data_IF_543327149892
#
_entry.id   IF_543327149892
#
_cell.length_a   1.000
_cell.length_b   1.000
_cell.length_c   1.000
_cell.angle_alpha   90.00
_cell.angle_beta   90.00
_cell.angle_gamma   90.00
#
_symmetry.space_group_name_H-M   'P 1'
#
loop_
_entity.id
_entity.type
_entity.pdbx_description
1 polymer ?
#
# COMPACT_ATOMS: atom_id res chain seq x y z
N UNK A 1 20.38 -9.68 13.00
CA UNK A 1 18.77 -8.99 13.22
C UNK A 1 18.38 -10.10 11.98
N UNK A 2 18.11 -11.44 11.46
CA UNK A 2 17.71 -11.99 10.65
C UNK A 2 16.23 -11.48 9.80
N UNK A 3 16.01 -10.52 9.19
CA UNK A 3 14.95 -10.25 8.37
C UNK A 3 14.44 -11.45 8.19
N UNK A 4 13.03 -12.44 8.57
CA UNK A 4 12.06 -13.40 7.46
C UNK A 4 12.11 -12.66 6.81
N UNK A 5 12.21 -12.95 5.63
CA UNK A 5 12.18 -12.47 3.83
C UNK A 5 10.55 -12.75 3.98
N UNK A 6 9.79 -11.17 3.91
CA UNK A 6 8.50 -11.18 3.08
C UNK A 6 8.18 -11.76 1.96
N UNK A 7 6.54 -12.47 1.65
CA UNK A 7 6.66 -12.94 0.65
C UNK A 7 6.33 -11.79 -0.07
N UNK A 8 7.11 -11.68 -1.46
CA UNK A 8 7.24 -10.80 -2.49
C UNK A 8 5.48 -11.00 -3.70
N UNK A 9 4.77 -10.01 -3.67
CA UNK A 9 3.84 -9.79 -4.10
C UNK A 9 3.38 -8.56 -4.65
N UNK A 10 2.22 -8.73 -5.82
CA UNK A 10 1.91 -7.40 -6.74
C UNK A 10 0.59 -7.57 -6.29
N UNK A 11 0.05 -6.31 -6.41
CA UNK A 11 -1.41 -5.54 -5.74
C UNK A 11 -2.05 -4.80 -6.94
N UNK A 12 -3.10 -4.52 -6.91
CA UNK A 12 -3.98 -3.36 -7.82
C UNK A 12 -4.81 -2.62 -6.80
N UNK A 13 -4.92 -1.62 -6.31
CA UNK A 13 -6.13 -1.06 -5.98
C UNK A 13 -5.89 0.17 -5.97
N UNK A 14 -6.65 1.15 -4.86
CA UNK A 14 -6.95 2.84 -4.74
C UNK A 14 -6.54 2.88 -3.41
N UNK A 15 -5.41 3.46 -3.37
CA UNK A 15 -4.71 4.40 -2.61
C UNK A 15 -5.51 5.39 -1.19
N UNK A 16 -5.88 5.02 -0.29
CA UNK A 16 -6.55 5.07 1.21
C UNK A 16 -5.98 5.97 2.54
N UNK A 17 -6.22 6.63 2.88
CA UNK A 17 -5.87 6.80 4.03
C UNK A 17 -6.58 6.45 5.07
N UNK A 18 -5.55 5.17 6.06
CA UNK A 18 -6.23 4.87 6.90
C UNK A 18 -6.11 5.29 8.82
N UNK A 19 -5.26 6.54 8.56
CA UNK A 19 -5.01 6.84 9.57
C UNK A 19 -4.56 8.26 9.89
N UNK A 20 -5.24 9.56 10.78
CA UNK A 20 -4.89 11.23 10.54
C UNK A 20 -4.05 11.35 11.93
N UNK A 21 -3.56 12.18 12.03
CA UNK A 21 -2.66 12.52 13.00
C UNK A 21 -3.52 13.63 13.50
N UNK A 22 -2.71 14.03 14.77
CA UNK A 22 -3.57 15.50 15.69
C UNK A 22 -4.06 16.66 15.04
N UNK A 23 -3.06 16.85 13.58
CA UNK A 23 -3.40 18.44 12.78
C UNK A 23 -4.53 17.66 11.39
N UNK A 24 -5.02 16.52 11.40
CA UNK A 24 -5.55 16.03 10.44
C UNK A 24 -4.95 15.91 9.07
N UNK A 25 -3.69 15.63 9.03
CA UNK A 25 -2.87 15.14 8.20
C UNK A 25 -2.87 13.97 8.04
N UNK A 26 -2.86 13.43 6.94
CA UNK A 26 -3.15 11.77 6.93
C UNK A 26 -1.43 11.04 7.24
N UNK A 27 -1.75 10.40 8.80
CA UNK A 27 -1.02 9.89 9.05
C UNK A 27 -0.06 8.46 8.41
N UNK A 28 -1.26 7.30 7.83
CA UNK A 28 -0.81 6.57 7.17
C UNK A 28 -1.97 6.25 5.94
N UNK A 29 -1.27 5.12 5.05
CA UNK A 29 -2.36 5.41 4.26
C UNK A 29 -1.99 3.42 3.93
N UNK A 30 -2.88 3.02 2.90
CA UNK A 30 -3.18 1.53 2.51
C UNK A 30 -3.75 1.66 1.19
N UNK A 31 -3.30 0.71 0.68
CA UNK A 31 -3.61 0.30 -0.55
C UNK A 31 -5.04 -1.18 -0.43
N UNK A 32 -6.31 -0.56 -1.33
CA UNK A 32 -7.89 -1.24 -1.01
C UNK A 32 -8.04 -2.14 -2.52
N UNK A 33 -7.84 -3.19 -2.43
CA UNK A 33 -8.22 -3.85 -3.04
C UNK A 33 -9.43 -4.45 -3.89
N UNK A 34 -9.83 -4.95 -4.75
CA UNK A 34 -10.86 -5.56 -5.21
C UNK A 34 -11.95 -6.19 -4.47
N UNK A 35 -10.74 -7.23 -3.71
CA UNK A 35 -11.06 -8.35 -3.08
C UNK A 35 -11.40 -7.94 -1.44
N UNK A 36 -11.70 -6.72 -1.49
CA UNK A 36 -11.98 -5.97 0.18
C UNK A 36 -10.66 -6.27 0.87
N UNK A 37 -9.68 -6.46 0.56
CA UNK A 37 -8.32 -6.27 1.23
C UNK A 37 -7.36 -5.12 1.59
N UNK A 38 -7.30 -4.87 2.50
CA UNK A 38 -6.20 -3.68 2.74
C UNK A 38 -4.99 -3.82 3.01
N UNK A 39 -4.30 -3.21 2.40
CA UNK A 39 -2.45 -3.60 2.45
C UNK A 39 -1.64 -1.92 3.19
N UNK A 40 -1.76 -2.36 4.30
CA UNK A 40 -0.90 -0.79 4.66
C UNK A 40 0.32 -0.48 4.46
N UNK A 41 0.64 0.60 3.66
CA UNK A 41 1.93 0.94 3.25
C UNK A 41 3.11 1.32 4.05
N UNK A 42 4.51 0.56 4.50
CA UNK A 42 5.38 0.81 5.03
C UNK A 42 5.65 1.91 4.39
N UNK A 43 6.38 3.25 5.65
CA UNK A 43 6.69 4.45 5.41
C UNK A 43 8.40 4.77 4.94
N UNK A 44 8.39 3.93 3.83
CA UNK A 44 9.56 4.05 3.06
C UNK A 44 9.88 5.16 2.42
N UNK A 45 11.30 5.38 1.52
CA UNK A 45 10.74 6.27 0.73
C UNK A 45 10.43 6.23 -0.06
N UNK A 46 10.20 5.10 -0.75
CA UNK A 46 8.90 4.65 -2.28
C UNK A 46 7.65 4.90 -1.64
N UNK A 47 7.11 4.13 -0.38
CA UNK A 47 5.83 4.23 0.50
C UNK A 47 5.41 5.84 0.78
N UNK A 48 6.20 6.27 1.00
CA UNK A 48 5.65 7.57 1.07
C UNK A 48 4.80 8.68 -0.09
N UNK A 49 5.63 8.25 -1.44
CA UNK A 49 4.99 8.61 -2.06
C UNK A 49 3.73 8.57 -2.79
N UNK A 50 3.14 7.47 -2.23
CA UNK A 50 1.67 6.86 -2.10
C UNK A 50 0.92 7.73 -1.69
N UNK A 51 1.77 8.99 -0.59
CA UNK A 51 0.70 9.95 0.10
C UNK A 51 0.21 10.95 -0.74
N UNK A 52 1.17 11.09 -1.83
CA UNK A 52 0.79 12.47 -3.08
C UNK A 52 -0.18 11.79 -3.90
N UNK A 53 -0.87 10.54 -3.71
CA UNK A 53 -1.53 9.54 -4.61
C UNK A 53 -3.38 9.20 -4.30
N UNK A 54 -3.20 9.87 -3.26
CA UNK A 54 -4.60 9.16 -2.77
C UNK A 54 -6.13 9.45 -3.34
N UNK A 55 -6.69 8.27 -3.39
CA UNK A 55 -8.28 7.93 -4.25
C UNK A 55 -7.32 7.57 -5.91
N UNK A 56 -6.10 7.63 -6.03
CA UNK A 56 -5.53 7.50 -7.18
C UNK A 56 -5.51 6.02 -7.40
N UNK A 57 -5.71 4.96 -8.38
CA UNK A 57 -6.12 3.72 -8.99
C UNK A 57 -4.20 3.51 -9.34
N UNK A 58 -3.39 2.23 -8.57
CA UNK A 58 -2.05 1.84 -8.68
C UNK A 58 -1.79 0.15 -8.76
N UNK A 59 -0.80 0.21 -9.41
CA UNK A 59 -0.21 -1.43 -9.08
C UNK A 59 1.26 -1.69 -8.44
N UNK A 60 1.24 -1.69 -7.66
CA UNK A 60 2.29 -1.82 -6.58
C UNK A 60 3.16 -3.40 -6.25
N UNK A 61 4.34 -3.20 -6.77
CA UNK A 61 4.95 -4.33 -6.18
C UNK A 61 5.84 -4.14 -4.98
N UNK A 62 6.04 -5.64 -3.95
CA UNK A 62 7.02 -4.92 -2.87
C UNK A 62 6.66 -6.20 -1.91
N UNK A 63 7.14 -6.32 -0.90
CA UNK A 63 7.50 -7.63 0.46
C UNK A 63 6.09 -7.12 1.13
N UNK A 64 5.46 -8.46 1.15
CA UNK A 64 4.12 -8.57 2.41
C UNK A 64 4.93 -8.91 3.84
N UNK A 65 4.76 -8.42 4.50
CA UNK A 65 5.34 -8.70 6.31
C UNK A 65 3.58 -8.87 7.02
N UNK A 66 3.39 -9.53 7.49
CA UNK A 66 2.66 -8.91 9.06
C UNK A 66 2.72 -8.08 10.01
N UNK A 67 2.02 -6.86 10.33
CA UNK A 67 1.91 -6.12 10.91
C UNK A 67 1.71 -6.42 12.19
N UNK A 68 1.71 -5.64 13.45
CA UNK A 68 1.06 -6.09 14.92
C UNK A 68 -0.22 -6.41 14.56
N UNK A 69 -0.80 -7.25 15.58
CA UNK A 69 -2.31 -7.69 15.04
C UNK A 69 -3.13 -8.19 13.97
N UNK A 70 -2.04 -9.05 13.29
CA UNK A 70 -2.05 -9.96 12.04
C UNK A 70 -2.77 -8.87 10.83
N UNK A 71 -2.30 -7.80 10.75
CA UNK A 71 -2.48 -6.54 9.34
C UNK A 71 -1.79 -6.75 8.43
N UNK A 72 -1.85 -6.32 7.20
CA UNK A 72 -1.25 -6.84 5.84
C UNK A 72 -0.23 -5.70 6.46
N UNK A 73 1.04 -5.25 5.73
CA UNK A 73 2.04 -4.66 5.78
C UNK A 73 2.41 -4.87 4.57
N UNK A 74 2.70 -3.59 3.15
CA UNK A 74 3.27 -3.76 2.14
C UNK A 74 4.71 -3.12 2.68
N UNK A 75 5.83 -3.20 2.47
CA UNK A 75 6.47 -2.57 1.82
C UNK A 75 6.92 -2.68 0.23
N UNK A 76 6.60 -1.31 -0.66
CA UNK A 76 6.35 -0.66 -1.53
C UNK A 76 8.00 -0.99 -2.25
N UNK A 77 8.12 -1.60 -3.34
CA UNK A 77 9.69 -1.41 -4.23
C UNK A 77 9.38 -0.38 -5.20
N UNK A 78 8.19 -0.81 -5.80
CA UNK A 78 8.01 -0.06 -7.02
C UNK A 78 6.67 0.03 -7.28
N UNK A 79 5.52 1.02 -7.91
CA UNK A 79 4.01 1.11 -8.19
C UNK A 79 4.45 1.96 -9.60
N UNK A 80 3.03 2.12 -10.31
CA UNK A 80 2.70 2.61 -11.40
C UNK A 80 1.13 2.99 -11.43
N UNK A 81 0.99 4.30 -11.45
CA UNK A 81 -0.51 5.02 -11.35
C UNK A 81 -1.21 4.15 -12.72
N UNK A 82 -2.79 3.54 -12.26
CA UNK A 82 -3.32 3.23 -13.57
C UNK A 82 -4.29 3.39 -13.75
N UNK A 83 -5.00 3.38 -14.63
CA UNK A 83 -6.95 4.11 -14.23
C UNK A 83 -7.64 2.75 -14.44
N UNK A 84 -8.92 2.83 -13.16
CA UNK A 84 -10.37 1.90 -13.03
C UNK A 84 -10.07 1.48 -14.42
N UNK A 85 -9.91 0.23 -14.75
CA UNK A 85 -10.09 -0.16 -16.57
C UNK A 85 -8.61 -0.81 -17.06
N UNK A 86 -7.77 -0.61 -16.78
CA UNK A 86 -6.58 -0.95 -17.35
C UNK A 86 -5.82 -2.09 -17.18
N UNK A 87 -6.47 -2.85 -15.89
CA UNK A 87 -6.69 -3.92 -15.89
C UNK A 87 -6.70 -5.01 -16.73
N UNK A 88 -6.24 -5.35 -18.06
CA UNK A 88 -6.76 -6.26 -18.96
C UNK A 88 -7.38 -7.38 -19.31
N UNK A 89 -8.40 -7.76 -19.65
CA UNK A 89 -8.91 -9.13 -19.48
C UNK A 89 -7.69 -10.48 -19.38
#
# INVERSE_FOLDING_TARGET
MTQRKGTEIKISGIVIPVDWDEEQRVAEVAIATADEREYRIKKTARGKELFGHLQGYVEATGTLSEGKGGGHVLTVKQYALKRPGDASP
#
